data_IF_173114007407
#
_entry.id   IF_173114007407
#
_cell.length_a   1.000
_cell.length_b   1.000
_cell.length_c   1.000
_cell.angle_alpha   90.00
_cell.angle_beta   90.00
_cell.angle_gamma   90.00
#
_symmetry.space_group_name_H-M   'P 1'
#
loop_
_entity.id
_entity.type
_entity.pdbx_description
1 polymer ?
#
# COMPACT_ATOMS: atom_id res chain seq x y z
N UNK A 1 20.41 -9.55 20.45
CA UNK A 1 19.41 -10.22 19.68
C UNK A 1 17.94 -9.20 19.45
N UNK A 2 17.71 -8.79 18.45
CA UNK A 2 16.11 -8.10 18.31
C UNK A 2 15.20 -8.85 18.53
N UNK A 3 14.51 -8.49 19.57
CA UNK A 3 13.33 -9.63 19.83
C UNK A 3 12.68 -10.14 18.22
N UNK A 4 12.49 -11.45 18.10
CA UNK A 4 11.43 -11.78 17.71
C UNK A 4 9.51 -11.22 17.51
N UNK A 5 9.51 -9.47 17.63
CA UNK A 5 8.10 -8.70 17.91
C UNK A 5 7.96 -8.72 16.23
N UNK A 6 6.65 -9.48 16.06
CA UNK A 6 6.10 -8.78 15.04
C UNK A 6 4.52 -7.77 15.37
N UNK A 7 4.02 -7.32 13.97
CA UNK A 7 4.83 -7.26 12.44
C UNK A 7 5.69 -6.89 12.68
N UNK A 8 6.89 -7.11 11.71
CA UNK A 8 7.85 -5.93 11.63
C UNK A 8 7.23 -4.13 10.90
N UNK A 9 8.52 -3.79 11.40
CA UNK A 9 8.12 -2.43 10.87
C UNK A 9 8.50 -1.42 9.93
N UNK A 10 8.14 -1.51 9.12
CA UNK A 10 8.87 -0.75 7.33
C UNK A 10 8.08 0.87 7.10
N UNK A 11 9.23 1.59 6.50
CA UNK A 11 9.04 2.56 5.74
C UNK A 11 8.29 2.37 4.29
N UNK A 12 7.97 3.33 3.72
CA UNK A 12 7.66 3.09 2.07
C UNK A 12 8.51 3.85 1.41
N UNK A 13 8.91 3.38 0.49
CA UNK A 13 9.89 4.24 -0.41
C UNK A 13 8.97 5.30 -1.62
N UNK A 14 7.81 4.47 -1.92
CA UNK A 14 7.62 5.28 -3.52
C UNK A 14 7.28 6.78 -2.51
N UNK A 15 6.70 7.15 -1.53
CA UNK A 15 6.81 8.60 -1.38
C UNK A 15 7.95 9.90 -2.19
N UNK A 16 8.97 8.94 -2.36
CA UNK A 16 9.87 10.23 -2.57
C UNK A 16 9.98 10.06 -4.00
N UNK A 17 8.68 9.39 -4.91
CA UNK A 17 8.94 9.31 -6.36
C UNK A 17 6.94 9.47 -6.57
N UNK A 18 6.01 9.09 -6.06
CA UNK A 18 4.56 9.41 -6.73
C UNK A 18 4.29 10.99 -6.15
N UNK A 19 4.42 11.67 -7.95
CA UNK A 19 3.82 12.71 -7.54
C UNK A 19 4.77 13.92 -7.73
N UNK A 20 6.17 13.09 -7.82
CA UNK A 20 7.20 14.05 -8.05
C UNK A 20 7.84 13.93 -9.39
N UNK A 21 8.92 14.55 -9.79
CA UNK A 21 9.72 14.43 -11.30
C UNK A 21 9.67 14.64 -12.27
N UNK A 22 7.85 15.47 -12.36
CA UNK A 22 7.33 16.01 -13.53
C UNK A 22 7.61 17.51 -13.75
N UNK A 23 7.45 18.03 -14.62
CA UNK A 23 7.58 19.53 -14.99
C UNK A 23 6.68 20.73 -13.74
N UNK A 24 7.23 21.26 -12.82
CA UNK A 24 6.44 21.90 -12.00
C UNK A 24 6.27 21.32 -10.49
N UNK A 25 6.05 20.12 -10.55
CA UNK A 25 6.39 19.03 -9.44
C UNK A 25 7.79 18.96 -8.76
N UNK A 26 7.83 18.67 -7.35
CA UNK A 26 8.63 18.58 -6.54
C UNK A 26 10.19 17.59 -7.33
N UNK A 27 11.12 17.86 -7.29
CA UNK A 27 11.80 16.76 -7.85
C UNK A 27 12.05 15.46 -6.87
N UNK A 28 12.21 14.08 -7.58
CA UNK A 28 12.16 12.82 -6.81
C UNK A 28 13.44 12.68 -5.84
N UNK A 29 13.02 12.14 -4.53
CA UNK A 29 13.91 11.76 -3.53
C UNK A 29 14.75 10.62 -4.04
N UNK A 30 16.70 10.57 -3.61
CA UNK A 30 16.53 9.53 -4.11
C UNK A 30 16.92 8.15 -3.11
N UNK A 31 16.64 6.91 -3.57
CA UNK A 31 16.77 5.97 -2.66
C UNK A 31 17.69 5.71 -1.64
N UNK A 32 18.86 6.53 -1.57
CA UNK A 32 20.01 6.53 -0.81
C UNK A 32 19.54 7.27 0.40
N UNK A 33 18.57 8.61 0.46
CA UNK A 33 18.49 9.82 1.01
C UNK A 33 17.07 8.29 1.85
N UNK A 34 16.56 8.29 1.43
CA UNK A 34 15.35 7.63 1.61
C UNK A 34 15.58 6.26 2.83
N UNK A 35 16.86 5.31 2.04
CA UNK A 35 17.13 4.42 3.53
C UNK A 35 18.27 4.76 4.15
N UNK A 36 18.73 5.90 4.20
CA UNK A 36 19.20 6.43 5.27
C UNK A 36 18.90 6.76 6.27
N UNK A 37 17.44 7.62 5.95
CA UNK A 37 16.24 8.57 6.93
C UNK A 37 15.79 7.20 7.63
N UNK A 38 15.62 6.29 6.95
CA UNK A 38 14.72 5.01 7.54
C UNK A 38 15.97 4.57 8.51
N UNK A 39 17.04 3.97 8.19
CA UNK A 39 18.08 3.15 9.14
C UNK A 39 18.30 4.13 10.46
N UNK A 40 18.46 5.05 9.90
CA UNK A 40 18.54 6.49 11.17
C UNK A 40 17.63 6.60 12.10
N UNK A 41 16.02 6.59 11.78
CA UNK A 41 14.80 6.94 12.36
C UNK A 41 15.38 5.73 14.29
N UNK A 42 14.91 6.37 15.04
CA UNK A 42 15.07 5.52 16.60
C UNK A 42 14.56 5.95 17.43
N UNK A 43 13.67 4.78 17.61
CA UNK A 43 12.63 6.12 18.99
C UNK A 43 13.02 4.66 20.57
N UNK A 44 13.16 5.02 21.89
CA UNK A 44 13.49 4.29 22.67
C UNK A 44 14.84 3.24 22.39
N UNK A 45 15.68 3.29 21.43
CA UNK A 45 16.51 2.23 21.05
C UNK A 45 15.74 1.22 20.41
N UNK A 46 14.32 1.51 19.67
CA UNK A 46 13.82 0.86 18.31
C UNK A 46 13.87 1.25 17.16
N UNK A 47 14.49 0.25 16.09
CA UNK A 47 14.17 1.01 14.58
C UNK A 47 13.20 0.44 13.82
N UNK A 48 13.59 1.14 12.62
CA UNK A 48 12.69 -0.14 11.40
C UNK A 48 13.38 -0.68 10.88
N UNK A 49 12.52 -2.18 11.44
CA UNK A 49 12.65 -3.34 10.57
C UNK A 49 13.37 -3.37 9.03
N UNK A 50 12.53 -2.53 8.44
CA UNK A 50 12.99 -2.59 6.75
C UNK A 50 12.22 -1.98 6.12
N UNK A 51 11.74 -2.17 4.71
CA UNK A 51 11.57 -0.78 3.87
C UNK A 51 11.14 -1.48 2.40
N UNK A 52 9.50 -0.73 2.14
CA UNK A 52 8.88 -1.36 0.75
C UNK A 52 9.59 -0.65 -0.26
N UNK A 53 9.63 -0.99 -1.18
CA UNK A 53 10.01 -0.53 -2.49
C UNK A 53 9.10 -0.38 -4.01
N UNK A 54 9.25 0.90 -4.49
CA UNK A 54 9.00 0.87 -5.92
C UNK A 54 10.31 0.26 -6.94
N UNK A 55 9.08 -0.15 -8.05
CA UNK A 55 9.89 -1.01 -8.85
C UNK A 55 9.98 0.00 -10.08
N UNK A 56 10.27 1.38 -10.01
CA UNK A 56 10.26 1.75 -10.92
C UNK A 56 11.30 3.24 -10.77
N UNK A 57 12.09 3.28 -11.75
CA UNK A 57 13.08 4.54 -12.27
C UNK A 57 12.38 5.97 -11.11
N UNK A 58 13.49 6.44 -10.44
CA UNK A 58 14.97 6.65 -10.00
C UNK A 58 15.56 5.34 -8.66
N UNK A 59 14.28 4.82 -8.67
CA UNK A 59 14.97 4.03 -7.08
C UNK A 59 15.35 2.32 -7.47
N UNK A 60 14.47 1.79 -8.07
CA UNK A 60 14.43 0.44 -8.88
C UNK A 60 14.22 0.16 -10.11
N UNK A 61 14.65 0.20 -11.05
CA UNK A 61 14.36 -0.30 -12.44
C UNK A 61 13.45 -1.89 -12.43
N UNK A 62 12.35 -2.16 -13.01
CA UNK A 62 11.72 -3.31 -13.24
C UNK A 62 12.48 -4.01 -14.33
N UNK A 63 13.35 -3.32 -15.08
CA UNK A 63 14.00 -3.96 -15.86
C UNK A 63 15.58 -4.24 -15.60
N UNK A 64 15.52 -4.27 -13.87
CA UNK A 64 17.27 -5.11 -13.64
C UNK A 64 17.42 -5.89 -14.13
N UNK A 65 18.68 -6.32 -14.09
CA UNK A 65 19.55 -7.43 -14.22
C UNK A 65 19.48 -8.28 -12.61
N UNK A 66 20.08 -9.37 -12.87
CA UNK A 66 20.01 -10.27 -11.94
C UNK A 66 21.34 -9.63 -11.10
N UNK A 67 22.41 -8.95 -11.46
CA UNK A 67 23.61 -8.35 -10.81
C UNK A 67 22.81 -7.04 -10.42
N UNK A 68 22.23 -6.42 -10.82
CA UNK A 68 21.83 -4.79 -10.51
C UNK A 68 20.79 -5.79 -9.00
N UNK A 69 20.01 -6.24 -8.80
CA UNK A 69 18.78 -6.73 -7.86
C UNK A 69 19.86 -6.98 -6.96
N UNK A 70 21.03 -8.13 -7.40
CA UNK A 70 22.05 -8.62 -5.76
C UNK A 70 22.51 -7.49 -5.87
N UNK A 71 23.42 -6.52 -6.60
CA UNK A 71 23.63 -5.00 -6.00
C UNK A 71 22.89 -4.23 -5.30
N UNK A 72 21.32 -4.15 -5.52
CA UNK A 72 20.71 -3.31 -4.63
C UNK A 72 20.51 -3.99 -3.29
N UNK A 73 20.33 -5.65 -3.44
CA UNK A 73 20.13 -6.04 -2.48
C UNK A 73 21.06 -6.13 -1.03
N UNK A 74 22.26 -6.13 -1.83
CA UNK A 74 23.93 -5.84 -0.59
C UNK A 74 23.61 -4.36 -0.05
N UNK A 75 23.52 -3.44 -0.76
CA UNK A 75 23.37 -1.81 -0.64
C UNK A 75 22.38 -1.81 0.51
N UNK A 76 20.89 -2.25 0.39
CA UNK A 76 19.77 -2.06 1.47
C UNK A 76 20.27 -2.70 2.43
N UNK A 77 21.19 -4.17 2.72
CA UNK A 77 21.18 -4.55 3.36
C UNK A 77 22.70 -3.84 4.63
N UNK A 78 23.27 -3.08 3.59
CA UNK A 78 24.47 -2.48 4.65
C UNK A 78 23.83 -1.05 5.61
N UNK A 79 22.70 -0.96 4.84
CA UNK A 79 21.33 -0.09 6.33
C UNK A 79 20.98 -0.32 7.27
N UNK A 80 21.10 -2.09 7.16
CA UNK A 80 20.55 -3.14 8.21
C UNK A 80 18.87 -3.33 8.01
N UNK A 81 18.25 -3.15 6.70
CA UNK A 81 16.98 -2.55 6.60
C UNK A 81 16.96 -4.33 5.88
N UNK A 82 15.69 -4.45 5.59
CA UNK A 82 14.87 -5.48 4.50
C UNK A 82 13.87 -5.05 4.26
N UNK A 83 14.08 -5.59 2.76
CA UNK A 83 12.79 -5.69 2.12
C UNK A 83 11.25 -6.13 2.21
N UNK A 84 10.65 -5.31 2.23
CA UNK A 84 9.03 -5.75 2.27
C UNK A 84 8.21 -5.79 0.94
N UNK A 85 7.40 -5.32 1.01
CA UNK A 85 6.43 -5.62 -0.44
C UNK A 85 6.75 -4.62 -1.89
N UNK A 86 6.40 -4.83 -2.77
CA UNK A 86 6.97 -3.94 -4.04
C UNK A 86 5.57 -3.35 -4.18
N UNK A 87 5.65 -2.39 -5.21
CA UNK A 87 4.60 -1.41 -5.84
C UNK A 87 5.19 -2.13 -7.48
N UNK A 88 4.30 -2.68 -8.16
CA UNK A 88 5.12 -3.21 -9.24
C UNK A 88 4.33 -1.84 -10.68
N UNK A 89 5.34 -1.68 -11.88
CA UNK A 89 4.61 -0.25 -12.02
C UNK A 89 4.38 -0.45 -13.43
N UNK A 90 2.68 -0.94 -12.85
CA UNK A 90 1.26 -1.68 -13.74
C UNK A 90 1.19 -0.64 -15.00
N UNK A 91 1.18 0.74 -14.37
CA UNK A 91 0.78 2.25 -15.55
C UNK A 91 1.62 2.35 -16.92
N UNK A 92 0.50 2.64 -17.76
CA UNK A 92 0.92 2.98 -19.10
C UNK A 92 1.76 3.33 -18.97
N UNK A 93 2.07 4.75 -18.13
CA UNK A 93 3.17 5.72 -18.63
C UNK A 93 4.47 5.00 -17.86
N UNK A 94 4.71 3.76 -17.17
CA UNK A 94 5.75 2.93 -16.49
C UNK A 94 6.27 1.77 -17.55
N UNK A 95 5.62 1.62 -18.44
CA UNK A 95 5.55 0.70 -19.30
C UNK A 95 4.38 -0.86 -18.86
N UNK A 96 3.65 -0.26 -17.93
CA UNK A 96 2.13 -1.24 -17.93
C UNK A 96 1.02 -1.07 -18.55
N UNK A 97 -0.14 -1.08 -18.62
CA UNK A 97 -1.47 -1.04 -18.95
C UNK A 97 -2.55 -1.14 -18.04
N UNK A 98 -3.86 -0.39 -18.47
CA UNK A 98 -4.59 -0.84 -17.90
C UNK A 98 -5.49 -2.52 -17.58
N UNK A 99 -5.65 -2.95 -16.62
CA UNK A 99 -6.54 -4.28 -15.79
C UNK A 99 -7.63 -4.18 -17.04
N UNK A 100 -8.28 -3.40 -17.39
CA UNK A 100 -9.62 -4.04 -17.90
C UNK A 100 -9.58 -3.27 -19.73
N UNK A 101 -8.34 -2.59 -20.33
CA UNK A 101 -7.66 -2.07 -21.38
C UNK A 101 -7.88 -3.54 -22.21
N UNK A 102 -6.97 -2.74 -23.41
CA UNK A 102 -7.32 -3.92 -24.61
C UNK A 102 -6.03 -5.33 -24.28
N UNK A 103 -6.17 -6.05 -25.48
CA UNK A 103 -5.41 -7.21 -24.62
C UNK A 103 -3.70 -6.81 -24.31
N UNK A 104 -3.69 -6.30 -25.29
CA UNK A 104 -1.92 -5.68 -25.07
C UNK A 104 -1.73 -4.80 -24.07
N UNK A 105 -2.69 -4.12 -23.43
CA UNK A 105 -3.13 -3.17 -22.06
C UNK A 105 -3.07 -4.55 -20.57
N UNK A 106 -3.76 -5.27 -20.82
CA UNK A 106 -3.91 -6.34 -19.93
C UNK A 106 -2.49 -7.63 -20.13
N UNK A 107 -1.81 -7.85 -21.20
CA UNK A 107 -0.67 -7.65 -21.70
C UNK A 107 0.57 -7.74 -21.10
N UNK A 108 0.45 -6.13 -20.80
CA UNK A 108 1.73 -5.54 -20.77
C UNK A 108 1.61 -5.00 -18.61
N UNK A 109 0.34 -5.00 -18.61
CA UNK A 109 0.16 -5.31 -16.81
C UNK A 109 0.60 -6.01 -16.42
N UNK A 110 0.23 -7.67 -17.10
CA UNK A 110 0.89 -9.05 -16.38
C UNK A 110 2.25 -9.49 -16.72
N UNK A 111 3.03 -8.81 -17.75
CA UNK A 111 3.87 -8.63 -17.91
C UNK A 111 5.08 -8.05 -16.78
N UNK A 112 4.60 -6.59 -16.60
CA UNK A 112 5.32 -6.22 -14.95
C UNK A 112 4.66 -7.06 -14.01
N UNK A 113 4.02 -7.59 -13.31
CA UNK A 113 3.90 -8.33 -12.33
C UNK A 113 4.62 -9.35 -12.49
N UNK A 114 4.86 -10.26 -13.46
CA UNK A 114 5.84 -11.32 -13.81
C UNK A 114 7.68 -10.64 -13.62
N UNK A 115 7.72 -9.58 -14.11
CA UNK A 115 9.29 -9.10 -13.66
C UNK A 115 9.47 -8.80 -12.05
N UNK A 116 8.67 -8.18 -11.43
CA UNK A 116 8.30 -7.88 -10.39
C UNK A 116 8.80 -9.34 -9.51
N UNK A 117 7.33 -10.29 -9.71
CA UNK A 117 7.67 -11.21 -9.00
C UNK A 117 8.98 -11.89 -9.19
N UNK A 118 9.49 -11.90 -10.31
CA UNK A 118 11.35 -11.96 -10.70
C UNK A 118 12.11 -11.65 -9.42
N UNK A 119 12.21 -10.42 -9.74
CA UNK A 119 12.89 -9.81 -8.54
C UNK A 119 12.63 -10.18 -7.21
N UNK A 120 10.94 -10.09 -6.85
CA UNK A 120 10.59 -10.60 -5.67
C UNK A 120 11.30 -12.30 -4.65
N UNK A 121 11.01 -12.77 -6.08
CA UNK A 121 12.08 -14.48 -5.70
C UNK A 121 13.00 -14.36 -6.05
N UNK A 122 14.06 -13.46 -6.61
CA UNK A 122 15.53 -13.45 -5.86
C UNK A 122 16.12 -12.26 -4.79
N UNK A 123 15.62 -11.53 -4.13
CA UNK A 123 15.71 -11.07 -3.29
C UNK A 123 15.48 -11.93 -2.07
N UNK A 124 14.24 -12.98 -2.42
CA UNK A 124 13.99 -13.66 -1.33
C UNK A 124 15.49 -15.26 -1.15
N UNK A 125 15.93 -15.31 -2.28
CA UNK A 125 16.51 -16.35 -2.39
C UNK A 125 17.85 -15.80 -1.90
N UNK A 126 17.88 -14.70 -1.82
CA UNK A 126 19.17 -13.82 -1.30
C UNK A 126 19.20 -13.79 0.04
N UNK A 127 18.01 -13.69 0.62
CA UNK A 127 17.68 -13.97 2.59
C UNK A 127 16.89 -12.11 3.00
N UNK A 128 17.01 -10.92 2.15
CA UNK A 128 16.14 -9.90 2.20
C UNK A 128 15.33 -9.58 1.97
N UNK A 129 14.55 -10.52 1.41
CA UNK A 129 13.08 -10.13 1.26
C UNK A 129 12.25 -11.22 2.04
N UNK A 130 12.35 -11.75 3.72
CA UNK A 130 11.70 -12.72 4.36
C UNK A 130 9.69 -12.48 3.84
N UNK A 131 8.87 -11.55 3.84
CA UNK A 131 7.73 -11.23 3.78
C UNK A 131 7.56 -10.15 2.62
N UNK A 132 6.18 -10.34 2.49
CA UNK A 132 5.60 -8.82 1.13
C UNK A 132 4.98 -9.39 -0.01
N UNK A 133 4.58 -8.58 -0.39
CA UNK A 133 3.59 -8.79 -1.51
C UNK A 133 3.68 -8.09 -2.74
N UNK A 134 3.14 -8.18 -3.79
CA UNK A 134 3.33 -7.24 -4.94
C UNK A 134 2.04 -6.39 -4.83
N UNK A 135 1.80 -5.26 -4.88
CA UNK A 135 0.94 -4.22 -5.09
C UNK A 135 0.94 -3.66 -6.66
N UNK A 136 -0.72 -4.33 -7.21
CA UNK A 136 -1.39 -3.40 -8.07
C UNK A 136 -2.69 -2.87 -7.19
N UNK A 137 -3.38 -1.88 -8.55
CA UNK A 137 -4.15 -1.41 -8.66
C UNK A 137 -4.85 -2.10 -10.28
N UNK A 138 -6.31 -1.35 -10.58
CA UNK A 138 -6.73 -1.77 -11.39
C UNK A 138 -6.13 -0.66 -12.74
N UNK A 139 -5.47 0.44 -12.66
CA UNK A 139 -4.44 0.69 -13.83
C UNK A 139 -5.31 1.94 -14.79
N UNK A 140 -7.05 1.67 -13.65
CA UNK A 140 -7.88 2.74 -14.97
C UNK A 140 -8.74 3.85 -13.83
N UNK A 141 -9.31 4.58 -14.52
CA UNK A 141 -9.75 5.78 -13.67
C UNK A 141 -11.41 5.43 -13.84
N UNK A 142 -12.45 5.99 -12.92
CA UNK A 142 -13.24 5.07 -12.60
C UNK A 142 -14.79 6.03 -13.67
N UNK A 143 -14.47 6.61 -14.20
CA UNK A 143 -15.26 7.43 -15.21
C UNK A 143 -15.13 6.11 -16.56
N UNK A 144 -13.92 5.51 -16.50
CA UNK A 144 -13.75 4.77 -17.71
C UNK A 144 -14.40 3.41 -17.13
N UNK A 145 -14.64 3.26 -16.15
CA UNK A 145 -14.99 1.85 -15.48
C UNK A 145 -16.34 2.07 -15.28
N UNK A 146 -16.80 3.13 -15.33
CA UNK A 146 -18.50 3.36 -14.73
C UNK A 146 -19.50 3.13 -16.06
N UNK A 147 -18.61 2.94 -17.33
CA UNK A 147 -19.54 2.81 -18.65
C UNK A 147 -19.69 1.43 -18.37
N UNK A 148 -19.56 0.71 -18.25
CA UNK A 148 -19.67 -0.76 -17.68
C UNK A 148 -19.57 -1.58 -16.73
N UNK A 149 -19.85 -1.02 -15.68
CA UNK A 149 -19.19 -1.69 -14.14
C UNK A 149 -19.44 -3.20 -13.87
N UNK A 150 -20.22 -3.58 -14.20
CA UNK A 150 -20.52 -5.03 -14.39
C UNK A 150 -19.27 -5.63 -14.94
N UNK A 151 -19.10 -5.72 -16.50
CA UNK A 151 -18.12 -6.45 -17.59
C UNK A 151 -16.81 -5.49 -17.30
N UNK A 152 -16.86 -4.21 -17.20
CA UNK A 152 -15.31 -3.77 -16.80
C UNK A 152 -14.82 -4.55 -15.25
N UNK A 153 -15.50 -4.92 -13.98
CA UNK A 153 -15.01 -5.32 -12.82
C UNK A 153 -14.72 -6.80 -13.17
N UNK A 154 -14.94 -7.50 -14.27
CA UNK A 154 -15.21 -8.75 -15.00
C UNK A 154 -13.74 -9.32 -15.47
N UNK A 155 -13.45 -7.98 -16.55
CA UNK A 155 -12.48 -8.10 -17.38
C UNK A 155 -11.49 -8.06 -16.39
N UNK A 156 -11.02 -7.02 -15.29
CA UNK A 156 -10.14 -6.46 -14.27
C UNK A 156 -9.77 -7.92 -13.64
N UNK A 157 -10.67 -9.17 -12.87
CA UNK A 157 -10.81 -9.56 -12.23
C UNK A 157 -9.95 -10.59 -13.04
N UNK A 158 -10.42 -10.71 -14.40
CA UNK A 158 -9.59 -12.11 -15.43
C UNK A 158 -7.73 -11.06 -15.55
N UNK A 159 -7.52 -10.40 -15.65
CA UNK A 159 -6.35 -9.94 -15.19
C UNK A 159 -5.65 -10.22 -14.12
N UNK A 160 -6.34 -9.36 -12.83
CA UNK A 160 -5.62 -10.40 -12.06
C UNK A 160 -5.54 -11.73 -11.49
N UNK A 161 -6.56 -12.53 -12.06
CA UNK A 161 -5.89 -13.99 -11.66
C UNK A 161 -4.97 -14.57 -12.59
N UNK A 162 -4.76 -13.80 -13.89
CA UNK A 162 -3.55 -14.16 -14.97
C UNK A 162 -2.35 -13.55 -13.88
N UNK A 163 -1.85 -12.03 -13.62
CA UNK A 163 -1.04 -11.68 -12.98
C UNK A 163 -1.07 -12.37 -11.71
N UNK A 164 -2.17 -12.93 -10.92
CA UNK A 164 -2.02 -14.15 -9.43
C UNK A 164 -1.30 -15.43 -9.96
N UNK A 165 -1.88 -15.98 -11.04
CA UNK A 165 -1.05 -17.14 -11.73
C UNK A 165 0.58 -16.80 -11.61
N UNK A 166 0.90 -15.63 -12.35
CA UNK A 166 2.23 -15.40 -12.88
C UNK A 166 3.21 -15.56 -11.01
N UNK A 167 2.75 -14.44 -10.80
CA UNK A 167 3.32 -14.18 -9.27
C UNK A 167 3.30 -15.83 -8.30
N UNK A 168 2.22 -16.48 -8.43
CA UNK A 168 2.49 -17.47 -7.85
C UNK A 168 3.81 -18.74 -8.06
N UNK A 169 3.98 -18.72 -9.37
CA UNK A 169 5.04 -19.61 -10.36
C UNK A 169 6.43 -18.75 -9.68
N UNK A 170 6.05 -17.84 -9.32
CA UNK A 170 7.30 -17.21 -8.46
C UNK A 170 7.61 -17.33 -7.15
N UNK A 171 6.50 -18.21 -6.23
CA UNK A 171 5.92 -18.26 -4.97
C UNK A 171 6.14 -16.80 -4.00
N UNK A 172 5.34 -15.94 -5.07
CA UNK A 172 4.91 -14.36 -4.76
C UNK A 172 3.25 -14.63 -4.45
N UNK A 173 3.00 -13.35 -3.91
CA UNK A 173 1.51 -13.64 -3.65
C UNK A 173 1.22 -11.37 -4.11
N UNK A 174 0.10 -11.45 -4.83
CA UNK A 174 -0.32 -9.79 -5.01
C UNK A 174 -1.37 -9.89 -4.35
N UNK A 175 -1.00 -8.45 -3.98
CA UNK A 175 -2.06 -7.38 -3.39
C UNK A 175 -2.81 -6.58 -3.97
N UNK A 176 -3.98 -6.27 -3.89
CA UNK A 176 -5.03 -5.48 -4.94
C UNK A 176 -5.03 -3.91 -3.64
N UNK A 177 -4.70 -2.87 -3.99
CA UNK A 177 -4.13 -1.61 -3.24
C UNK A 177 -5.71 -0.87 -3.86
N UNK A 178 -7.23 -0.81 -2.67
CA UNK A 178 -8.71 -0.15 -3.06
C UNK A 178 -7.47 1.26 -2.96
N UNK A 179 -8.09 2.33 -3.70
CA UNK A 179 -8.29 3.92 -3.96
C UNK A 179 -9.32 4.48 -4.60
N UNK A 180 -10.10 5.57 -3.98
CA UNK A 180 -10.76 6.41 -4.49
C UNK A 180 -10.90 6.56 -6.17
N UNK A 181 -9.49 6.99 -6.99
CA UNK A 181 -9.32 6.76 -8.36
C UNK A 181 -9.60 5.93 -9.19
N UNK A 182 -9.69 4.58 -8.45
CA UNK A 182 -9.34 3.43 -9.23
C UNK A 182 -10.78 2.88 -9.43
N UNK A 183 -10.70 2.43 -10.93
CA UNK A 183 -12.06 1.97 -10.95
C UNK A 183 -12.72 0.57 -11.23
N UNK A 184 -13.44 -0.17 -10.67
CA UNK A 184 -13.42 -0.85 -9.76
C UNK A 184 -12.75 -1.22 -8.79
N UNK A 185 -12.51 -0.51 -7.94
CA UNK A 185 -11.38 -0.40 -6.79
C UNK A 185 -11.86 1.10 -5.65
N UNK A 186 -12.63 1.77 -6.20
CA UNK A 186 -13.21 2.99 -5.25
C UNK A 186 -13.55 2.84 -4.14
N UNK A 187 -14.18 1.63 -3.85
CA UNK A 187 -15.23 1.89 -2.88
C UNK A 187 -14.55 0.03 -2.03
N UNK A 188 -14.77 -0.11 -0.40
CA UNK A 188 -14.76 -1.12 -0.22
C UNK A 188 -15.90 -2.25 -0.14
N UNK A 189 -17.00 -1.98 -0.66
CA UNK A 189 -17.91 -3.12 -1.79
C UNK A 189 -17.66 -3.39 -3.15
N UNK A 190 -16.83 -2.28 -3.89
CA UNK A 190 -15.97 -2.66 -5.06
C UNK A 190 -14.82 -3.38 -4.95
N UNK A 191 -13.99 -3.50 -3.99
CA UNK A 191 -12.86 -4.18 -3.93
C UNK A 191 -13.21 -5.75 -3.09
N UNK A 192 -14.42 -5.86 -2.52
CA UNK A 192 -15.39 -7.00 -1.78
C UNK A 192 -15.68 -7.89 -3.12
N UNK A 193 -16.55 -7.20 -4.40
CA UNK A 193 -16.79 -7.87 -5.51
C UNK A 193 -15.48 -8.24 -6.33
N UNK A 194 -14.98 -7.34 -6.52
CA UNK A 194 -13.57 -7.98 -7.37
C UNK A 194 -12.74 -8.74 -6.86
N UNK A 195 -12.71 -9.21 -5.55
CA UNK A 195 -11.22 -10.07 -5.16
C UNK A 195 -12.19 -11.82 -4.74
N UNK A 196 -13.93 -11.12 -4.64
CA UNK A 196 -14.24 -12.24 -4.62
C UNK A 196 -14.81 -13.13 -6.09
N UNK A 197 -14.62 -11.89 -7.29
CA UNK A 197 -14.81 -12.63 -8.52
C UNK A 197 -13.40 -13.08 -8.86
N UNK A 198 -12.31 -12.36 -8.42
CA UNK A 198 -10.70 -12.88 -8.64
C UNK A 198 -10.68 -14.37 -8.82
N UNK A 199 -11.47 -14.98 -7.40
CA UNK A 199 -11.47 -15.92 -6.23
C UNK A 199 -10.36 -16.82 -6.61
N UNK A 200 -8.96 -16.16 -5.91
CA UNK A 200 -7.85 -16.72 -5.76
C UNK A 200 -7.14 -16.48 -4.49
N UNK A 201 -8.46 -16.78 -3.42
CA UNK A 201 -7.22 -16.56 -2.02
C UNK A 201 -5.99 -17.07 -1.56
N UNK A 202 -5.63 -16.19 -1.18
CA UNK A 202 -3.76 -16.74 -0.56
C UNK A 202 -2.97 -16.42 -1.75
N UNK A 203 -3.25 -15.98 -2.81
CA UNK A 203 -2.47 -15.92 -4.47
C UNK A 203 -2.92 -14.05 -4.70
N UNK A 204 -3.98 -13.77 -4.49
CA UNK A 204 -4.82 -12.60 -4.85
C UNK A 204 -5.33 -11.84 -3.84
N UNK A 205 -4.85 -11.14 -2.90
CA UNK A 205 -5.26 -10.66 -1.91
C UNK A 205 -5.55 -8.58 -1.69
N UNK A 206 -6.15 -7.97 -0.67
CA UNK A 206 -6.63 -6.92 -0.25
C UNK A 206 -4.94 -6.21 0.11
N UNK A 207 -4.61 -5.20 -0.05
CA UNK A 207 -3.27 -4.31 0.82
C UNK A 207 -4.37 -3.36 1.37
N UNK A 208 -4.20 -3.04 2.49
CA UNK A 208 -5.24 -2.40 3.25
C UNK A 208 -4.25 -0.96 3.48
N UNK A 209 -4.97 0.45 2.97
CA UNK A 209 -4.14 1.34 3.54
C UNK A 209 -5.22 2.15 4.39
N UNK A 210 -4.49 3.11 5.63
CA UNK A 210 -5.69 3.31 6.31
C UNK A 210 -6.34 4.86 6.02
N UNK A 211 -5.31 5.25 5.33
CA UNK A 211 -6.15 6.76 4.58
C UNK A 211 -7.01 6.75 3.42
N UNK A 212 -6.56 5.31 2.25
CA UNK A 212 -7.48 5.29 1.44
C UNK A 212 -9.30 4.14 2.19
N UNK A 213 -9.16 3.62 3.16
CA UNK A 213 -10.13 3.37 3.71
C UNK A 213 -10.99 3.94 4.81
N UNK A 214 -10.31 5.10 4.98
CA UNK A 214 -11.05 6.01 5.45
C UNK A 214 -11.87 6.87 4.84
N UNK A 215 -11.38 7.42 3.49
CA UNK A 215 -12.20 8.06 2.05
C UNK A 215 -13.21 6.96 1.72
N UNK A 216 -12.90 5.82 1.32
CA UNK A 216 -14.14 4.88 1.47
C UNK A 216 -15.64 5.01 2.12
N UNK A 217 -15.31 5.34 3.80
CA UNK A 217 -16.22 5.82 4.68
C UNK A 217 -17.19 7.05 3.97
N UNK A 218 -16.17 7.79 3.61
CA UNK A 218 -16.93 9.16 2.82
C UNK A 218 -17.56 8.89 1.75
N UNK A 219 -17.27 8.31 1.13
CA UNK A 219 -17.92 7.30 -0.48
C UNK A 219 -17.83 8.56 -1.31
N UNK A 220 -16.08 9.02 -1.58
CA UNK A 220 -15.92 9.58 -2.80
C UNK A 220 -15.88 8.41 -3.89
N UNK A 221 -16.11 9.46 -5.14
CA UNK A 221 -16.70 8.65 -6.29
C UNK A 221 -17.17 7.20 -6.35
N UNK A 222 -18.04 7.25 -4.78
CA UNK A 222 -19.18 6.06 -4.41
C UNK A 222 -20.38 5.99 -3.65
N UNK A 223 -20.56 7.40 -3.88
CA UNK A 223 -21.80 7.77 -3.25
C UNK A 223 -22.47 6.67 -2.58
N UNK A 224 -23.24 5.46 -3.08
CA UNK A 224 -24.12 4.38 -3.07
C UNK A 224 -23.40 3.59 -1.36
N UNK A 225 -22.00 3.81 -1.45
CA UNK A 225 -21.26 2.87 -0.40
C UNK A 225 -20.70 3.72 0.84
N UNK A 226 -20.94 5.21 0.91
CA UNK A 226 -21.19 6.07 1.75
C UNK A 226 -21.41 5.84 3.55
N UNK A 227 -20.60 5.75 3.84
CA UNK A 227 -20.67 5.06 5.75
C UNK A 227 -21.07 6.14 6.58
N UNK A 228 -21.00 7.64 6.34
CA UNK A 228 -20.48 8.52 7.36
C UNK A 228 -21.52 9.20 6.66
N UNK A 229 -22.56 10.05 7.51
CA UNK A 229 -23.46 10.76 6.95
C UNK A 229 -22.43 12.12 5.96
N UNK A 230 -23.59 13.04 5.50
CA UNK A 230 -22.84 14.29 4.56
C UNK A 230 -23.09 15.49 5.64
N UNK A 231 -22.13 15.93 5.85
CA UNK A 231 -22.03 17.19 6.58
C UNK A 231 -21.63 16.24 8.27
N UNK A 232 -20.73 14.80 8.29
CA UNK A 232 -20.64 14.51 9.71
C UNK A 232 -19.46 15.67 10.41
N UNK A 233 -20.35 15.27 11.25
CA UNK A 233 -19.00 16.32 13.31
C UNK A 233 -18.14 15.41 13.46
N UNK A 234 -16.98 16.00 12.77
CA UNK A 234 -15.75 15.13 13.51
C UNK A 234 -15.57 14.98 14.78
N UNK A 235 -16.45 15.31 15.43
CA UNK A 235 -16.03 15.04 17.01
C UNK A 235 -16.97 14.00 17.49
N UNK A 236 -17.60 13.57 17.08
CA UNK A 236 -18.38 12.26 17.37
C UNK A 236 -17.39 11.04 16.44
N UNK A 237 -16.92 10.57 17.31
CA UNK A 237 -15.83 9.55 16.98
C UNK A 237 -16.43 8.41 16.86
N UNK A 238 -17.10 8.18 17.69
CA UNK A 238 -18.11 6.63 17.54
C UNK A 238 -18.64 6.14 16.55
N UNK A 239 -19.16 7.23 15.70
CA UNK A 239 -19.70 7.29 14.16
C UNK A 239 -18.65 6.97 13.15
N UNK A 240 -17.47 7.76 13.36
CA UNK A 240 -16.46 7.37 12.47
C UNK A 240 -15.48 5.61 12.74
N UNK A 241 -15.85 5.27 13.86
CA UNK A 241 -14.81 4.48 14.68
C UNK A 241 -16.06 3.20 14.23
N UNK A 242 -17.53 3.35 13.68
CA UNK A 242 -18.27 2.45 13.55
C UNK A 242 -18.14 2.03 11.99
N UNK A 243 -18.11 3.06 11.21
CA UNK A 243 -17.85 3.29 9.71
C UNK A 243 -16.80 2.58 9.27
N UNK A 244 -15.55 2.84 9.49
CA UNK A 244 -14.09 2.35 9.37
C UNK A 244 -14.13 1.39 9.91
N UNK A 245 -14.71 0.39 11.06
CA UNK A 245 -14.53 -1.01 11.61
C UNK A 245 -15.33 -1.68 10.56
N UNK A 246 -16.47 -0.82 9.96
CA UNK A 246 -17.52 -1.64 8.67
C UNK A 246 -16.29 -2.23 7.57
N UNK A 247 -15.24 -0.87 6.75
CA UNK A 247 -14.84 -0.94 5.72
C UNK A 247 -14.15 -2.36 6.39
N UNK A 248 -13.34 -2.50 7.66
CA UNK A 248 -12.37 -3.05 7.99
C UNK A 248 -12.71 -4.38 7.90
N UNK A 249 -14.18 -5.09 8.66
CA UNK A 249 -14.36 -6.07 8.64
C UNK A 249 -14.80 -6.50 7.49
N UNK A 250 -15.40 -5.95 6.33
CA UNK A 250 -15.52 -6.61 4.57
C UNK A 250 -14.21 -7.04 4.22
N UNK A 251 -13.50 -6.40 4.12
CA UNK A 251 -12.09 -6.21 3.68
C UNK A 251 -10.82 -7.42 4.24
N UNK A 252 -10.82 -7.28 5.61
CA UNK A 252 -9.84 -8.18 6.44
C UNK A 252 -9.89 -9.49 5.70
N UNK A 253 -10.60 -10.28 5.78
CA UNK A 253 -10.32 -11.86 4.99
C UNK A 253 -9.82 -11.66 4.19
N UNK A 254 -9.79 -10.91 2.89
CA UNK A 254 -8.70 -10.84 2.10
C UNK A 254 -7.76 -10.28 2.03
N UNK A 255 -7.34 -8.98 3.27
CA UNK A 255 -6.23 -8.18 3.34
C UNK A 255 -5.20 -9.35 3.75
N UNK A 256 -4.04 -8.91 3.22
CA UNK A 256 -2.87 -9.50 3.15
C UNK A 256 -1.33 -8.86 3.74
N UNK A 257 -1.20 -7.51 3.28
CA UNK A 257 -0.57 -6.23 3.43
C UNK A 257 -1.28 -5.03 3.95
N UNK A 258 -0.87 -4.26 4.80
CA UNK A 258 -1.02 -3.32 5.73
C UNK A 258 -0.39 -1.97 5.61
N UNK A 259 -0.61 -1.31 5.12
CA UNK A 259 -0.15 0.35 5.57
C UNK A 259 -0.85 1.03 6.94
N UNK A 260 0.31 1.47 7.45
CA UNK A 260 -0.40 2.52 8.49
C UNK A 260 -0.57 4.03 7.83
N UNK A 261 -1.07 5.03 7.99
CA UNK A 261 -1.69 5.80 7.43
C UNK A 261 -2.43 6.84 8.25
N UNK A 262 -1.76 8.16 8.20
CA UNK A 262 -2.96 9.25 8.60
C UNK A 262 -4.11 9.97 7.52
N UNK A 263 -4.97 10.28 7.81
CA UNK A 263 -5.48 11.38 6.84
C UNK A 263 -6.76 12.54 7.68
N UNK A 264 -7.03 13.47 6.56
CA UNK A 264 -7.40 14.26 7.70
C UNK A 264 -9.06 14.55 6.61
N UNK A 265 -9.32 13.85 6.01
CA UNK A 265 -10.47 13.73 5.65
C UNK A 265 -10.76 14.28 4.34
N UNK A 266 -9.44 14.44 3.78
CA UNK A 266 -9.30 15.16 2.42
C UNK A 266 -8.87 14.48 1.11
N UNK A 267 -8.80 14.87 -0.15
CA UNK A 267 -8.58 14.04 -0.89
C UNK A 267 -7.53 14.87 -1.86
N UNK A 268 -6.07 14.16 -2.61
CA UNK A 268 -5.31 15.49 -3.74
C UNK A 268 -6.17 15.15 -4.74
N UNK A 269 -5.42 16.43 -5.50
CA UNK A 269 -5.58 16.40 -6.98
C UNK A 269 -7.30 16.81 -7.21
N UNK A 270 -7.57 16.80 -8.81
CA UNK A 270 -8.73 16.74 -9.14
C UNK A 270 -9.64 15.91 -10.33
N UNK A 271 -8.33 15.16 -10.90
CA UNK A 271 -8.49 14.41 -11.88
C UNK A 271 -8.78 12.86 -11.68
N UNK A 272 -8.88 11.83 -12.57
CA UNK A 272 -9.32 10.11 -12.02
C UNK A 272 -7.59 9.49 -11.31
N UNK A 273 -6.98 9.78 -11.99
CA UNK A 273 -5.55 9.43 -11.17
C UNK A 273 -4.80 10.18 -10.75
N UNK A 274 -5.51 11.54 -9.85
CA UNK A 274 -5.09 12.20 -8.93
C UNK A 274 -5.43 12.47 -7.71
N UNK A 275 -6.84 12.20 -8.28
CA UNK A 275 -7.64 12.01 -6.72
C UNK A 275 -7.37 10.85 -6.17
N UNK A 276 -6.19 11.28 -4.95
CA UNK A 276 -6.10 10.25 -4.05
C UNK A 276 -5.96 10.48 -2.90
N UNK A 277 -6.05 9.59 -1.77
CA UNK A 277 -6.35 9.82 -0.32
C UNK A 277 -5.10 10.55 -0.04
N UNK A 278 -5.53 11.85 0.81
CA UNK A 278 -4.47 13.00 1.00
C UNK A 278 -3.72 12.03 2.68
N UNK A 279 -2.36 12.14 2.44
CA UNK A 279 -2.02 11.46 3.33
C UNK A 279 -1.35 12.42 4.36
N UNK A 280 -1.48 12.76 5.86
CA UNK A 280 -1.39 13.66 6.06
C UNK A 280 0.04 13.38 6.93
N UNK A 281 0.95 14.15 7.71
CA UNK A 281 1.92 13.33 8.70
C UNK A 281 1.24 12.78 10.05
N UNK A 282 1.70 11.99 10.97
CA UNK A 282 1.33 11.63 11.88
C UNK A 282 0.90 12.45 13.24
N UNK A 283 1.64 13.77 13.24
CA UNK A 283 1.37 14.93 14.08
C UNK A 283 0.44 15.65 13.59
N UNK A 284 -0.53 15.45 12.13
CA UNK A 284 -1.32 16.52 11.84
C UNK A 284 -2.24 16.77 13.12
N UNK A 285 -2.37 18.17 13.18
CA UNK A 285 -3.71 18.23 13.94
C UNK A 285 -5.44 17.88 13.48
N UNK A 286 -5.25 18.19 11.91
CA UNK A 286 -6.60 17.91 11.43
C UNK A 286 -6.60 16.51 11.41
N UNK A 287 -5.54 15.12 11.46
CA UNK A 287 -5.61 14.07 11.31
C UNK A 287 -6.88 13.14 12.27
N UNK A 288 -7.65 12.43 11.37
CA UNK A 288 -8.80 12.17 11.73
C UNK A 288 -8.74 10.64 12.56
N UNK A 289 -7.71 9.76 12.00
CA UNK A 289 -7.47 8.38 12.95
C UNK A 289 -7.08 8.41 13.71
N UNK A 290 -7.22 7.19 15.10
CA UNK A 290 -6.34 6.95 16.11
C UNK A 290 -5.83 5.87 15.41
N UNK A 291 -4.37 6.06 15.32
CA UNK A 291 -3.59 4.98 14.69
C UNK A 291 -3.52 4.11 15.88
N UNK A 292 -3.32 3.58 16.67
CA UNK A 292 -3.38 2.39 17.14
C UNK A 292 -4.65 2.01 16.64
N UNK A 293 -5.78 2.24 17.45
CA UNK A 293 -7.21 2.45 17.33
C UNK A 293 -7.53 1.68 16.31
N UNK A 294 -7.28 2.14 15.23
CA UNK A 294 -7.58 1.74 13.77
C UNK A 294 -6.87 0.83 13.00
N UNK A 295 -6.13 0.96 13.43
CA UNK A 295 -4.87 -0.37 13.08
C UNK A 295 -5.64 -1.49 13.89
N UNK A 296 -5.68 -1.49 14.79
CA UNK A 296 -6.49 -2.60 15.29
C UNK A 296 -7.74 -3.54 14.96
N UNK A 297 -8.21 -2.45 13.85
CA UNK A 297 -9.42 -3.42 13.44
C UNK A 297 -9.29 -4.40 11.85
N UNK A 298 -7.86 -3.43 11.59
CA UNK A 298 -7.54 -4.60 10.68
C UNK A 298 -6.42 -5.85 10.84
N UNK A 299 -5.53 -5.61 12.45
CA UNK A 299 -4.62 -6.46 13.10
C UNK A 299 -5.71 -7.71 13.79
N UNK A 300 -6.66 -7.59 14.36
CA UNK A 300 -7.62 -8.26 15.31
C UNK A 300 -9.09 -8.74 14.16
N UNK A 301 -9.58 -9.89 14.40
CA UNK A 301 -10.51 -10.25 14.17
C UNK A 301 -12.04 -9.72 15.17
N UNK A 302 -13.05 -10.29 14.84
CA UNK A 302 -14.07 -10.09 15.67
C UNK A 302 -14.46 -10.19 16.86
N UNK A 303 -13.52 -11.66 16.99
CA UNK A 303 -13.37 -11.75 18.36
C UNK A 303 -12.30 -11.21 19.52
N UNK A 304 -11.80 -10.09 18.56
CA UNK A 304 -10.57 -9.52 19.30
C UNK A 304 -9.45 -10.22 19.10
N UNK A 305 -9.22 -11.06 18.79
CA UNK A 305 -8.01 -12.37 18.80
C UNK A 305 -7.04 -11.52 17.25
N UNK A 306 -5.76 -12.02 17.75
CA UNK A 306 -4.47 -11.31 16.65
C UNK A 306 -4.69 -12.32 15.41
N UNK A 307 -4.85 -11.96 14.18
CA UNK A 307 -4.92 -12.65 12.55
C UNK A 307 -3.53 -13.17 12.78
N UNK A 308 -2.21 -12.74 12.56
CA UNK A 308 -1.18 -13.01 12.20
C UNK A 308 -0.79 -13.05 11.12
N UNK A 309 -1.68 -12.30 10.25
CA UNK A 309 -1.46 -12.60 9.53
C UNK A 309 -0.38 -11.36 8.62
N UNK A 310 -0.52 -10.18 8.87
CA UNK A 310 0.86 -9.76 8.23
C UNK A 310 2.03 -9.51 9.51
N UNK A 311 2.85 -10.23 8.73
CA UNK A 311 4.45 -10.34 9.07
C UNK A 311 5.26 -8.90 9.44
N UNK A 312 4.46 -8.08 8.75
CA UNK A 312 5.09 -6.91 8.26
C UNK A 312 3.83 -6.00 8.15
N UNK A 313 4.24 -4.51 8.35
CA UNK A 313 3.30 -3.30 8.08
C UNK A 313 4.30 -2.26 7.86
N UNK A 314 3.76 -1.35 6.69
CA UNK A 314 4.61 -0.06 6.01
C UNK A 314 3.95 1.12 6.96
N UNK A 315 4.57 1.97 6.76
CA UNK A 315 4.36 3.40 7.13
C UNK A 315 3.52 3.81 5.48
N UNK A 316 2.69 4.76 5.14
CA UNK A 316 2.72 5.09 3.80
C UNK A 316 2.40 6.67 4.26
N UNK A 317 3.53 7.49 3.81
CA UNK A 317 3.58 9.18 3.32
C UNK A 317 3.34 9.28 2.13
N UNK A 318 2.44 9.27 1.08
CA UNK A 318 2.01 8.91 -0.08
C UNK A 318 2.18 10.51 -0.56
N UNK A 319 2.66 11.23 -1.37
CA UNK A 319 2.83 12.57 -1.79
C UNK A 319 3.18 13.43 -0.33
N UNK A 320 3.36 12.95 0.62
CA UNK A 320 4.28 13.74 1.44
C UNK A 320 5.59 15.31 0.76
N UNK A 321 5.40 16.44 1.12
CA UNK A 321 6.11 17.27 0.58
C UNK A 321 7.57 16.86 1.07
N UNK A 322 8.80 17.22 0.24
CA UNK A 322 10.16 17.10 0.36
C UNK A 322 10.32 17.77 1.58
N UNK A 323 9.99 19.01 1.94
CA UNK A 323 10.42 19.40 3.10
C UNK A 323 9.90 18.97 4.05
N UNK A 324 9.25 17.78 4.09
CA UNK A 324 8.69 16.94 5.47
C UNK A 324 9.54 15.49 5.35
N UNK A 325 9.92 15.19 4.00
CA UNK A 325 10.48 14.28 4.34
C UNK A 325 11.74 13.54 4.19
N UNK A 326 12.48 14.91 3.92
CA UNK A 326 13.94 15.14 4.04
C UNK A 326 14.58 15.78 5.59
N UNK A 327 13.15 15.41 6.69
CA UNK A 327 13.29 15.10 8.07
C UNK A 327 13.93 14.34 8.91
N UNK A 328 14.87 14.22 9.44
CA UNK A 328 14.96 12.64 10.70
C UNK A 328 13.46 13.02 11.50
N UNK A 329 13.45 14.08 12.02
CA UNK A 329 12.23 13.79 13.09
C UNK A 329 10.99 13.49 12.64
N UNK A 330 10.25 13.39 11.30
CA UNK A 330 9.63 12.89 10.92
C UNK A 330 9.33 11.51 10.74
N UNK A 331 10.54 10.62 10.40
CA UNK A 331 10.92 9.65 10.54
C UNK A 331 10.89 8.79 11.96
N UNK A 332 11.30 9.42 12.97
CA UNK A 332 11.19 9.33 14.43
C UNK A 332 9.81 9.31 14.68
N UNK A 333 8.86 10.54 14.28
CA UNK A 333 7.59 10.09 14.94
C UNK A 333 6.64 9.43 14.37
N UNK A 334 6.67 9.16 12.60
CA UNK A 334 6.43 7.81 12.01
C UNK A 334 7.09 6.66 13.23
N UNK A 335 7.66 6.23 13.43
CA UNK A 335 8.67 4.90 13.89
C UNK A 335 7.67 5.48 15.05
N UNK A 336 7.67 5.84 16.03
CA UNK A 336 7.23 6.53 17.23
C UNK A 336 5.63 5.56 16.99
N UNK A 337 4.44 6.39 16.16
CA UNK A 337 3.56 5.75 15.77
C UNK A 337 3.32 4.36 15.31
N UNK A 338 4.62 4.01 14.66
CA UNK A 338 4.45 2.25 14.73
C UNK A 338 4.52 1.32 15.47
N UNK A 339 5.61 1.83 16.11
CA UNK A 339 6.21 1.43 17.30
C UNK A 339 5.17 1.09 18.45
N UNK A 340 3.81 2.28 18.68
CA UNK A 340 2.15 2.00 19.02
C UNK A 340 1.68 1.36 18.83
N UNK A 341 1.57 0.91 17.29
CA UNK A 341 0.86 -0.35 16.83
C UNK A 341 1.07 -1.58 16.99
N UNK A 342 2.28 -1.80 17.13
CA UNK A 342 3.20 -3.14 17.43
C UNK A 342 2.65 -3.32 19.18
N UNK A 343 3.26 -2.74 20.24
CA UNK A 343 2.67 -2.43 21.09
C UNK A 343 1.06 -2.90 21.81
N UNK A 344 0.35 -2.33 20.96
CA UNK A 344 -0.92 -2.79 21.15
C UNK A 344 -1.38 -3.95 20.33
N UNK A 345 -0.92 -4.10 19.26
CA UNK A 345 -1.62 -5.50 18.69
C UNK A 345 -0.28 -6.35 18.19
N UNK A 346 0.91 -6.21 18.50
CA UNK A 346 2.01 -7.26 18.19
C UNK A 346 2.04 -8.60 18.83
N UNK A 347 3.05 -9.05 18.77
CA UNK A 347 3.13 -10.93 19.23
C UNK A 347 4.76 -10.99 18.94
N UNK A 348 4.81 -12.04 19.90
CA UNK A 348 6.30 -12.24 19.52
C UNK A 348 6.36 -13.98 19.04
N UNK A 349 7.38 -14.90 18.27
CA UNK A 349 7.62 -15.99 18.13
C UNK A 349 9.03 -16.39 18.42
#
# INVERSE_FOLDING_TARGET
>A
MPANNYPKLHNAAWPGVVGKGAPGAEPTIPLDTLLELTSKAEVNGQKFDGIDLWLADPHISIDSSKDDVKRMTDHIAGYGLKVGSFVAPIWGGAGGGSAMGSADDRQRFVSQVKKASAIGKQMRELGIRPTGGIHIDSSTGVEAWDKDPKGNTKIIAETFREAGKVAQDHGEFVVAEGEICWGGMQSWRENVNLLEMVGMPGVVGYQADMAHSMLFTLGYNAEKDRLLPEGYDWKDKSVLDAAYKKVADALRPWTYDFHVAQNDGTVFGSGDHEKTGRHVQVTDPNGKLDIPKHAGYWLRDNSGSLTKKMRHIAWDGCMFPNAVMEKQDTWNAVLGAMIKVRDAHGWRE
#
